data_IF_053520473333
#
_entry.id   IF_053520473333
#
_cell.length_a   1.000
_cell.length_b   1.000
_cell.length_c   1.000
_cell.angle_alpha   90.00
_cell.angle_beta   90.00
_cell.angle_gamma   90.00
#
_symmetry.space_group_name_H-M   'P 1'
#
loop_
_entity.id
_entity.type
_entity.pdbx_description
1 polymer ?
#
# COMPACT_ATOMS: atom_id res chain seq x y z
N UNK A 1 1.91 8.60 -24.75
CA UNK A 1 0.85 8.25 -23.82
C UNK A 1 0.00 8.99 -23.71
N UNK A 2 -0.05 9.85 -22.71
CA UNK A 2 -0.68 11.18 -22.55
C UNK A 2 -1.76 11.69 -23.29
N UNK A 3 -0.49 12.24 -24.14
CA UNK A 3 -1.18 12.47 -25.42
C UNK A 3 -2.07 11.86 -26.44
N UNK A 4 -1.44 10.39 -26.43
CA UNK A 4 -2.60 9.14 -27.33
C UNK A 4 -4.11 8.89 -26.50
N UNK A 5 -3.77 9.31 -24.80
CA UNK A 5 -5.09 9.10 -24.41
C UNK A 5 -5.99 10.64 -24.55
N UNK A 6 -5.51 11.62 -24.51
CA UNK A 6 -6.44 12.99 -24.81
C UNK A 6 -6.85 12.84 -26.33
N UNK A 7 -5.82 12.32 -27.25
CA UNK A 7 -6.09 12.60 -28.94
C UNK A 7 -7.58 11.63 -29.18
N UNK A 8 -6.90 10.68 -28.28
CA UNK A 8 -8.76 9.46 -28.46
C UNK A 8 -9.55 9.49 -27.33
N UNK A 9 -9.82 10.76 -26.80
CA UNK A 9 -10.81 11.48 -26.10
C UNK A 9 -10.98 10.03 -25.11
N UNK A 10 -10.01 9.94 -24.29
CA UNK A 10 -10.19 8.91 -23.17
C UNK A 10 -9.95 9.51 -21.69
N UNK A 11 -10.28 10.81 -22.12
CA UNK A 11 -10.42 11.58 -20.68
C UNK A 11 -11.17 11.78 -19.64
N UNK A 12 -12.66 11.25 -19.64
CA UNK A 12 -13.75 10.77 -19.15
C UNK A 12 -13.36 9.26 -18.34
N UNK A 13 -12.46 8.68 -18.60
CA UNK A 13 -11.50 7.80 -17.69
C UNK A 13 -10.67 8.02 -17.00
N UNK A 14 -10.38 9.27 -16.88
CA UNK A 14 -9.32 9.75 -15.95
C UNK A 14 -9.75 10.22 -14.34
N UNK A 15 -10.68 11.24 -14.68
CA UNK A 15 -11.90 11.71 -14.03
C UNK A 15 -13.18 12.43 -14.51
N UNK A 16 -14.29 12.05 -13.65
CA UNK A 16 -15.99 11.94 -13.86
C UNK A 16 -16.06 13.63 -14.53
N UNK A 17 -15.65 14.50 -13.56
CA UNK A 17 -15.77 15.87 -14.23
C UNK A 17 -14.41 16.82 -14.09
N UNK A 18 -15.25 17.68 -14.58
CA UNK A 18 -14.09 19.23 -14.27
C UNK A 18 -14.26 19.58 -13.28
N UNK A 19 -15.50 19.42 -12.21
CA UNK A 19 -15.84 19.78 -11.19
C UNK A 19 -15.50 19.02 -10.27
N UNK A 20 -15.17 17.66 -10.49
CA UNK A 20 -14.49 16.76 -10.16
C UNK A 20 -13.14 17.54 -9.08
N UNK A 21 -12.55 17.24 -10.48
CA UNK A 21 -10.99 18.11 -10.99
C UNK A 21 -10.69 19.14 -9.82
N UNK A 22 -11.58 20.21 -9.74
CA UNK A 22 -11.73 21.56 -8.74
C UNK A 22 -12.10 21.28 -7.45
N UNK A 23 -12.86 20.49 -7.18
CA UNK A 23 -12.98 20.13 -5.83
C UNK A 23 -12.00 19.19 -4.91
N UNK A 24 -11.45 18.23 -6.12
CA UNK A 24 -10.05 17.56 -5.89
C UNK A 24 -8.55 18.22 -5.10
N UNK A 25 -8.69 19.81 -6.17
CA UNK A 25 -7.56 20.53 -6.02
C UNK A 25 -7.31 21.52 -4.78
N UNK A 26 -8.93 21.30 -4.61
CA UNK A 26 -9.42 23.09 -3.36
C UNK A 26 -9.07 21.58 -2.46
N UNK A 27 -8.69 20.96 -2.36
CA UNK A 27 -9.02 19.84 -0.95
C UNK A 27 -6.62 19.20 -1.01
N UNK A 28 -6.68 18.62 -2.10
CA UNK A 28 -4.82 18.39 -2.32
C UNK A 28 -4.07 19.37 -1.57
N UNK A 29 -4.93 20.59 -2.05
CA UNK A 29 -3.51 21.57 -2.22
C UNK A 29 -3.42 22.31 -0.69
N UNK A 30 -4.25 22.04 0.16
CA UNK A 30 -4.45 22.39 1.37
C UNK A 30 -2.97 21.44 1.86
N UNK A 31 -2.04 20.58 1.57
CA UNK A 31 -1.14 19.89 2.13
C UNK A 31 0.08 20.72 1.80
N UNK A 32 0.29 21.62 0.68
CA UNK A 32 1.43 21.93 0.09
C UNK A 32 1.19 23.04 -0.39
N UNK A 33 1.35 24.12 0.82
CA UNK A 33 1.50 24.99 0.68
C UNK A 33 1.97 26.31 -0.59
N UNK A 34 3.51 25.82 -1.11
CA UNK A 34 4.40 26.74 -2.04
C UNK A 34 3.81 25.21 -3.75
N UNK A 35 3.24 24.58 -3.22
CA UNK A 35 2.58 24.35 -5.00
C UNK A 35 2.03 25.44 -5.95
N UNK A 36 2.76 25.37 -7.09
CA UNK A 36 2.56 26.10 -8.08
C UNK A 36 0.87 26.64 -8.71
N UNK A 37 0.27 25.33 -8.33
CA UNK A 37 -1.22 24.98 -8.79
C UNK A 37 -2.40 25.61 -8.07
N UNK A 38 -1.66 26.17 -6.77
CA UNK A 38 -2.27 27.18 -5.88
C UNK A 38 -2.62 27.87 -6.44
N UNK A 39 -1.75 28.59 -7.16
CA UNK A 39 -1.77 30.10 -7.72
C UNK A 39 -2.67 30.36 -9.13
N UNK A 40 -2.81 29.20 -9.78
CA UNK A 40 -3.64 28.91 -10.94
C UNK A 40 -4.67 28.24 -11.01
N UNK A 41 -5.75 28.76 -9.81
CA UNK A 41 -7.13 27.85 -9.94
C UNK A 41 -7.61 27.95 -11.37
N UNK A 42 -7.51 28.52 -12.07
CA UNK A 42 -8.00 28.42 -13.83
C UNK A 42 -7.75 27.00 -14.32
N UNK A 43 -6.68 26.71 -13.95
CA UNK A 43 -6.05 25.17 -14.16
C UNK A 43 -6.31 23.55 -13.86
N UNK A 44 -7.38 24.12 -12.52
CA UNK A 44 -7.65 23.06 -11.75
C UNK A 44 -8.62 21.92 -12.85
N UNK A 45 -8.90 22.48 -13.24
CA UNK A 45 -10.26 21.71 -14.11
C UNK A 45 -9.36 21.35 -15.81
N UNK A 46 -8.31 21.74 -15.57
CA UNK A 46 -7.14 20.72 -16.89
C UNK A 46 -5.83 19.81 -16.20
N UNK A 47 -5.96 20.06 -14.48
CA UNK A 47 -4.82 19.38 -14.35
C UNK A 47 -5.17 18.13 -13.48
N UNK A 48 -4.68 16.82 -14.07
CA UNK A 48 -5.06 15.68 -14.03
C UNK A 48 -4.29 15.05 -13.02
N UNK A 49 -4.79 14.81 -11.74
CA UNK A 49 -3.78 14.15 -10.54
C UNK A 49 -3.31 12.55 -11.06
N UNK A 50 -1.89 12.60 -11.19
CA UNK A 50 -1.48 11.66 -11.11
C UNK A 50 -0.44 10.99 -9.75
N UNK A 51 -0.97 9.24 -9.84
CA UNK A 51 -0.25 8.13 -8.82
C UNK A 51 0.98 7.83 -9.48
N UNK A 52 2.31 7.79 -9.53
CA UNK A 52 3.47 6.84 -9.56
C UNK A 52 3.31 5.58 -8.42
N UNK A 53 4.05 4.70 -9.14
CA UNK A 53 3.54 3.78 -8.38
C UNK A 53 4.80 2.52 -9.35
N UNK A 54 5.80 1.55 -8.46
CA UNK A 54 6.78 0.62 -8.67
C UNK A 54 6.45 -0.39 -7.90
N UNK A 55 6.80 -1.45 -8.41
CA UNK A 55 6.82 -2.94 -7.72
C UNK A 55 7.50 -3.69 -8.41
N UNK A 56 8.24 -5.14 -8.08
CA UNK A 56 8.89 -6.34 -8.45
C UNK A 56 8.36 -6.90 -8.86
N UNK A 57 8.26 -7.32 -10.08
CA UNK A 57 7.53 -9.06 -10.20
C UNK A 57 8.64 -10.24 -10.47
N UNK A 58 8.08 -11.33 -10.20
CA UNK A 58 9.26 -12.59 -10.29
C UNK A 58 9.03 -12.99 -11.77
N UNK A 59 9.69 -13.67 -12.23
CA UNK A 59 9.70 -14.43 -13.66
C UNK A 59 10.30 -15.46 -13.87
N UNK A 60 10.64 -16.85 -14.41
CA UNK A 60 11.57 -17.49 -14.47
C UNK A 60 12.99 -17.22 -13.28
N UNK A 61 12.51 -17.14 -11.88
CA UNK A 61 14.33 -16.79 -11.07
C UNK A 61 14.72 -15.52 -11.07
N UNK A 62 13.90 -14.78 -12.44
CA UNK A 62 14.33 -13.26 -12.14
C UNK A 62 13.60 -12.57 -11.63
N UNK A 63 13.63 -11.01 -11.23
CA UNK A 63 13.07 -10.09 -11.03
C UNK A 63 13.21 -9.04 -12.07
N UNK A 64 11.72 -8.35 -11.77
CA UNK A 64 11.49 -7.06 -12.92
C UNK A 64 11.09 -6.43 -12.37
N UNK A 65 11.46 -4.94 -12.49
CA UNK A 65 11.13 -3.80 -11.78
C UNK A 65 9.95 -3.03 -12.81
N UNK A 66 9.02 -2.73 -12.54
CA UNK A 66 7.96 -2.14 -13.05
C UNK A 66 7.37 -0.82 -12.45
N UNK A 67 7.74 0.16 -13.09
CA UNK A 67 7.08 1.32 -12.62
C UNK A 67 5.63 2.31 -13.53
N UNK A 68 4.76 2.28 -13.35
CA UNK A 68 3.69 2.76 -13.48
C UNK A 68 3.36 3.89 -13.00
N UNK A 69 2.19 5.13 -13.94
CA UNK A 69 1.39 5.71 -13.42
C UNK A 69 -0.55 5.33 -13.66
N UNK A 70 -1.31 5.84 -12.96
CA UNK A 70 -2.24 6.62 -12.85
C UNK A 70 -2.76 7.17 -12.40
N UNK A 71 -4.47 8.20 -13.18
CA UNK A 71 -4.72 8.92 -12.92
C UNK A 71 -5.53 8.73 -11.41
N UNK A 72 -5.20 9.40 -10.25
CA UNK A 72 -5.60 9.45 -9.18
C UNK A 72 -7.04 9.13 -9.31
N UNK A 73 -8.40 9.99 -9.97
CA UNK A 73 -9.32 9.88 -9.98
C UNK A 73 -10.65 8.94 -11.29
N UNK A 74 -9.58 8.09 -11.54
CA UNK A 74 -9.50 7.25 -12.62
C UNK A 74 -10.80 6.54 -12.40
N UNK A 75 -12.03 5.94 -12.75
CA UNK A 75 -13.27 5.85 -12.60
C UNK A 75 -12.88 4.15 -13.00
N UNK A 76 -12.22 3.60 -13.34
CA UNK A 76 -11.38 2.33 -13.91
C UNK A 76 -10.65 1.82 -12.81
N UNK A 77 -10.55 3.00 -11.60
CA UNK A 77 -9.52 2.52 -10.19
C UNK A 77 -9.32 0.90 -10.03
N UNK A 78 -10.75 0.20 -9.76
CA UNK A 78 -10.68 -1.22 -9.19
C UNK A 78 -10.13 -1.93 -10.77
N UNK A 79 -9.69 -1.54 -11.65
CA UNK A 79 -9.31 -2.72 -12.91
C UNK A 79 -7.91 -1.66 -13.31
N UNK A 80 -6.98 -2.99 -12.76
CA UNK A 80 -5.83 -2.64 -13.14
C UNK A 80 -5.30 -3.20 -14.30
N UNK A 81 -6.36 -3.69 -15.21
CA UNK A 81 -6.17 -3.32 -16.61
C UNK A 81 -6.20 -2.50 -17.42
N UNK A 82 -7.09 -1.12 -17.07
CA UNK A 82 -7.44 -0.09 -17.54
C UNK A 82 -7.09 0.87 -17.56
N UNK A 83 -6.28 1.15 -15.97
CA UNK A 83 -6.29 2.30 -15.60
C UNK A 83 -4.29 2.68 -15.32
N UNK A 84 -3.77 1.67 -15.40
CA UNK A 84 -2.43 1.20 -14.66
C UNK A 84 -1.66 1.05 -16.44
N UNK A 85 -0.39 2.15 -16.37
CA UNK A 85 0.12 3.05 -17.49
C UNK A 85 1.84 2.86 -16.88
N UNK A 86 2.06 1.29 -18.10
CA UNK A 86 3.74 1.29 -17.76
C UNK A 86 4.69 2.56 -18.26
N UNK A 87 5.16 3.20 -17.33
CA UNK A 87 7.04 4.46 -17.59
C UNK A 87 8.05 3.19 -18.38
N UNK A 88 8.28 2.45 -17.18
CA UNK A 88 9.36 1.27 -17.80
C UNK A 88 9.12 -0.06 -16.93
N UNK A 89 10.29 -0.75 -17.84
CA UNK A 89 10.28 -2.10 -17.30
C UNK A 89 12.02 -2.67 -17.10
N UNK A 90 12.52 -3.13 -15.97
CA UNK A 90 13.99 -3.16 -15.95
C UNK A 90 14.29 -4.65 -14.89
N UNK A 91 14.50 -5.16 -15.89
CA UNK A 91 15.54 -6.60 -15.25
C UNK A 91 16.25 -6.04 -13.91
N UNK A 92 15.93 -6.72 -12.52
CA UNK A 92 16.62 -6.03 -11.44
C UNK A 92 18.03 -6.59 -11.46
N UNK A 93 18.43 -7.67 -11.88
CA UNK A 93 19.82 -8.24 -12.40
C UNK A 93 20.73 -6.92 -13.38
N UNK A 94 20.43 -6.32 -14.00
CA UNK A 94 20.98 -4.63 -14.28
C UNK A 94 20.64 -3.83 -13.71
N UNK A 95 20.72 -3.49 -12.12
CA UNK A 95 20.49 -2.67 -10.92
C UNK A 95 22.06 -2.33 -11.39
N UNK A 96 22.58 -1.06 -11.62
CA UNK A 96 24.22 -0.75 -10.67
C UNK A 96 23.74 -0.01 -9.72
N UNK A 97 24.24 -1.06 -8.52
CA UNK A 97 23.98 -0.39 -7.23
C UNK A 97 25.31 0.05 -6.61
N UNK A 98 25.31 1.17 -6.71
CA UNK A 98 26.79 1.99 -6.15
C UNK A 98 26.78 1.83 -4.43
N UNK A 99 28.15 1.58 -4.03
CA UNK A 99 28.09 1.78 -2.64
C UNK A 99 27.13 0.33 -2.09
N UNK A 100 26.68 0.53 -0.67
CA UNK A 100 25.66 -0.25 -0.06
C UNK A 100 24.67 0.27 -0.42
N UNK A 101 23.95 1.31 -0.38
CA UNK A 101 22.71 2.18 -0.93
C UNK A 101 21.57 2.41 -1.94
N UNK A 102 22.35 2.93 -2.96
CA UNK A 102 21.95 3.91 -3.88
C UNK A 102 21.95 3.09 -5.28
N UNK A 103 20.57 2.99 -5.96
CA UNK A 103 20.49 2.28 -6.80
C UNK A 103 20.80 3.48 -7.97
N UNK A 104 21.82 3.03 -8.52
CA UNK A 104 22.06 4.30 -9.85
C UNK A 104 21.16 4.23 -11.23
N UNK A 105 20.83 2.93 -11.21
CA UNK A 105 20.05 3.05 -12.80
C UNK A 105 19.16 3.13 -12.13
N UNK A 106 18.06 2.84 -11.28
CA UNK A 106 16.86 3.34 -11.38
C UNK A 106 17.05 5.19 -10.95
N UNK A 107 17.66 5.51 -10.51
CA UNK A 107 18.03 7.33 -10.29
C UNK A 107 18.23 7.66 -11.79
N UNK A 108 19.01 6.95 -12.62
CA UNK A 108 19.07 7.53 -13.99
C UNK A 108 17.90 7.30 -14.79
N UNK A 109 16.91 6.13 -14.23
CA UNK A 109 15.44 6.41 -15.32
C UNK A 109 14.53 7.16 -14.36
N UNK A 110 14.82 7.03 -13.23
CA UNK A 110 13.94 8.39 -12.50
C UNK A 110 13.48 9.56 -12.65
N UNK A 111 15.16 10.29 -13.41
CA UNK A 111 15.36 11.15 -13.84
C UNK A 111 14.83 11.38 -15.09
N UNK A 112 14.73 10.74 -16.52
CA UNK A 112 14.08 11.13 -17.52
C UNK A 112 12.79 10.74 -16.79
N UNK A 113 12.10 10.43 -15.49
CA UNK A 113 10.57 10.54 -15.72
C UNK A 113 10.51 11.81 -15.06
N UNK A 114 11.81 12.29 -14.14
CA UNK A 114 11.40 13.48 -13.84
C UNK A 114 11.14 14.53 -15.13
N UNK A 115 12.02 14.68 -15.89
CA UNK A 115 12.03 15.70 -17.20
C UNK A 115 11.22 15.36 -18.24
N UNK A 116 10.61 14.25 -17.95
CA UNK A 116 9.01 14.31 -18.65
C UNK A 116 7.81 14.85 -18.27
N UNK A 117 7.73 14.18 -17.09
CA UNK A 117 6.97 15.21 -16.04
C UNK A 117 7.05 16.26 -15.80
N UNK A 118 7.95 16.78 -15.23
CA UNK A 118 7.92 18.36 -15.30
C UNK A 118 7.46 19.35 -16.73
N UNK A 119 8.02 18.39 -17.48
CA UNK A 119 7.51 18.97 -18.66
C UNK A 119 6.39 19.01 -18.93
N UNK A 120 5.22 18.17 -18.78
CA UNK A 120 4.07 17.91 -18.59
C UNK A 120 2.68 18.71 -17.94
N UNK A 121 3.82 19.19 -16.79
CA UNK A 121 3.29 19.94 -15.68
C UNK A 121 3.46 21.23 -15.62
N UNK A 122 4.44 21.68 -16.40
CA UNK A 122 4.70 23.06 -16.81
C UNK A 122 4.30 23.54 -17.94
N UNK A 123 4.15 22.54 -18.99
CA UNK A 123 4.08 22.97 -20.46
C UNK A 123 2.22 22.25 -20.84
N UNK A 124 2.19 21.00 -20.19
CA UNK A 124 0.96 20.42 -20.78
C UNK A 124 1.24 19.70 -21.56
N UNK A 125 0.19 18.76 -21.78
CA UNK A 125 -0.08 17.90 -23.28
C UNK A 125 -1.52 18.52 -24.05
N UNK A 126 -0.81 18.73 -25.04
CA UNK A 126 -2.03 19.59 -26.17
C UNK A 126 -2.19 17.83 -27.27
N UNK A 127 -3.65 17.69 -26.79
CA UNK A 127 -4.89 17.20 -27.91
C UNK A 127 -4.99 17.76 -29.25
N UNK A 128 -5.44 16.77 -30.05
CA UNK A 128 -5.75 16.95 -31.33
C UNK A 128 -6.91 18.27 -31.65
N UNK A 129 -7.51 18.28 -31.09
CA UNK A 129 -8.20 19.77 -30.49
C UNK A 129 -8.25 20.84 -30.18
N UNK A 130 -6.59 20.89 -29.95
CA UNK A 130 -5.44 22.27 -29.21
C UNK A 130 -6.09 22.04 -27.51
N UNK A 131 -6.91 21.49 -27.05
CA UNK A 131 -6.73 21.45 -25.78
C UNK A 131 -5.66 21.20 -25.27
N UNK A 132 -5.28 21.83 -23.94
CA UNK A 132 -3.96 21.19 -22.89
C UNK A 132 -4.38 21.03 -21.32
N UNK A 133 -3.77 19.56 -21.33
CA UNK A 133 -4.28 19.09 -19.87
C UNK A 133 -2.65 18.86 -19.06
N UNK A 134 -2.77 19.26 -17.75
CA UNK A 134 -1.71 18.85 -17.07
C UNK A 134 -1.53 17.79 -16.28
N UNK A 135 -0.36 17.04 -16.36
CA UNK A 135 -0.30 15.75 -15.40
C UNK A 135 0.58 15.92 -14.35
N UNK A 136 -0.08 16.13 -13.21
CA UNK A 136 0.52 16.45 -12.14
C UNK A 136 0.84 15.52 -10.89
N UNK A 137 1.48 15.19 -10.69
CA UNK A 137 2.55 13.92 -9.61
C UNK A 137 1.67 14.55 -8.41
N UNK A 138 1.12 12.83 -7.84
CA UNK A 138 0.35 13.96 -5.91
C UNK A 138 0.60 12.43 -5.02
N UNK A 139 0.92 11.64 -5.73
CA UNK A 139 1.81 10.38 -4.66
C UNK A 139 2.63 9.44 -5.50
N UNK A 140 3.57 9.42 -4.23
CA UNK A 140 4.37 8.02 -5.12
C UNK A 140 4.09 6.60 -4.05
N UNK A 141 3.57 5.51 -4.70
CA UNK A 141 3.12 4.03 -3.77
C UNK A 141 4.52 3.13 -4.26
N UNK A 142 3.92 2.38 -3.37
CA UNK A 142 4.85 0.79 -3.40
C UNK A 142 5.15 0.32 -2.57
N UNK A 143 5.55 -0.87 -2.64
CA UNK A 143 6.07 -1.55 -1.18
C UNK A 143 7.66 -1.06 -0.63
N UNK A 144 7.63 -0.95 0.04
CA UNK A 144 8.89 -0.43 0.99
C UNK A 144 10.37 -0.52 0.74
N UNK A 145 10.14 -1.68 -0.17
CA UNK A 145 11.36 -2.04 -1.06
C UNK A 145 11.88 -1.09 -2.00
N UNK A 146 10.82 -0.99 -2.93
CA UNK A 146 10.68 -0.11 -4.02
C UNK A 146 10.68 1.27 -3.67
N UNK A 147 10.43 2.24 -2.59
CA UNK A 147 10.10 3.17 -1.76
C UNK A 147 11.80 3.39 -1.85
N UNK A 148 12.30 2.80 -0.88
CA UNK A 148 13.77 2.68 -0.12
C UNK A 148 14.88 2.90 -1.59
N UNK A 149 14.71 1.85 -2.47
CA UNK A 149 15.57 2.42 -3.76
C UNK A 149 15.19 3.53 -4.65
N UNK A 150 13.70 3.25 -4.98
CA UNK A 150 13.33 5.06 -5.54
C UNK A 150 13.93 6.60 -5.21
N UNK A 151 13.46 6.26 -3.62
CA UNK A 151 13.86 7.50 -2.76
C UNK A 151 15.29 7.65 -1.78
N UNK A 152 16.12 6.69 -2.21
CA UNK A 152 17.27 6.44 -1.70
C UNK A 152 17.83 6.86 -0.27
N UNK A 153 16.48 5.34 0.45
CA UNK A 153 15.91 6.11 2.06
C UNK A 153 16.93 5.39 2.74
N UNK A 154 17.55 6.09 3.57
CA UNK A 154 18.74 5.61 4.20
C UNK A 154 17.69 4.70 5.70
N UNK A 155 17.18 5.33 6.16
CA UNK A 155 16.37 4.62 6.95
C UNK A 155 15.22 3.75 6.59
N UNK A 156 15.14 2.85 7.15
CA UNK A 156 14.16 1.28 6.67
C UNK A 156 14.03 0.71 7.67
N UNK A 157 13.35 -0.94 7.67
CA UNK A 157 13.04 -2.12 8.11
C UNK A 157 14.02 -2.58 9.24
N UNK A 158 15.31 -2.59 8.35
CA UNK A 158 16.66 -3.12 8.15
C UNK A 158 17.69 -2.31 8.93
N UNK A 159 17.55 -1.02 9.38
CA UNK A 159 18.31 -0.23 9.95
C UNK A 159 17.98 0.14 11.40
N UNK A 160 19.38 1.01 12.10
CA UNK A 160 18.59 1.07 13.38
C UNK A 160 17.29 2.72 13.55
N UNK A 161 17.49 3.65 12.61
CA UNK A 161 16.34 4.23 12.49
C UNK A 161 15.31 3.51 11.13
N UNK A 162 14.14 3.17 11.70
CA UNK A 162 13.51 2.49 11.10
C UNK A 162 12.27 2.91 9.86
N UNK A 163 12.05 4.24 10.00
CA UNK A 163 10.89 4.70 9.35
C UNK A 163 11.69 6.17 8.54
N UNK A 164 11.35 6.60 7.42
CA UNK A 164 11.22 7.35 6.72
C UNK A 164 10.70 8.65 6.83
N UNK A 165 9.89 8.97 7.59
CA UNK A 165 8.61 9.77 7.96
C UNK A 165 9.33 10.40 9.50
N UNK A 166 9.90 9.69 10.36
CA UNK A 166 10.55 10.27 11.83
C UNK A 166 11.37 9.34 11.97
N UNK A 167 12.40 10.21 12.96
CA UNK A 167 13.49 9.40 13.89
C UNK A 167 13.65 8.12 14.38
N UNK A 168 12.20 7.18 14.32
CA UNK A 168 12.04 6.03 15.02
C UNK A 168 12.78 5.06 14.99
N UNK A 169 13.47 4.65 15.73
CA UNK A 169 14.86 3.32 15.83
C UNK A 169 13.85 2.01 16.07
N UNK A 170 15.16 1.11 16.14
CA UNK A 170 14.40 -0.24 16.48
C UNK A 170 15.20 -0.73 17.91
N UNK A 171 15.41 0.67 18.83
CA UNK A 171 15.87 0.39 20.08
C UNK A 171 17.31 0.26 20.48
N UNK A 172 18.27 -0.22 19.75
CA UNK A 172 19.50 -0.17 19.63
C UNK A 172 20.63 1.12 20.15
N UNK A 173 20.24 2.06 18.88
CA UNK A 173 21.12 3.15 19.64
C UNK A 173 20.30 4.35 20.82
N UNK A 174 18.74 4.18 20.39
CA UNK A 174 17.95 5.25 20.76
C UNK A 174 16.60 4.57 21.63
N UNK A 175 16.72 4.18 22.95
CA UNK A 175 15.67 3.70 23.78
C UNK A 175 14.35 4.17 23.81
N UNK A 176 14.43 5.65 23.69
CA UNK A 176 13.46 6.84 24.18
C UNK A 176 12.80 7.32 22.53
N UNK A 177 12.93 6.89 21.62
CA UNK A 177 12.82 6.72 19.83
C UNK A 177 12.22 5.46 19.54
N UNK A 178 12.22 4.13 20.45
CA UNK A 178 12.14 3.06 20.07
C UNK A 178 10.18 2.88 19.22
N UNK A 179 10.42 2.58 17.76
CA UNK A 179 9.29 2.27 17.27
C UNK A 179 7.94 1.54 17.83
N UNK A 180 8.08 0.57 19.02
CA UNK A 180 7.02 0.07 19.76
C UNK A 180 7.06 1.01 20.83
N UNK A 181 7.03 2.13 21.14
CA UNK A 181 6.64 2.64 21.83
C UNK A 181 5.12 3.40 21.00
N UNK A 182 4.26 3.16 21.54
CA UNK A 182 2.85 3.55 20.76
C UNK A 182 2.08 4.97 21.49
N UNK A 183 2.73 5.42 23.28
CA UNK A 183 2.35 6.17 23.82
C UNK A 183 1.93 7.28 23.29
N UNK A 184 1.38 8.07 23.62
CA UNK A 184 1.38 9.97 23.75
C UNK A 184 2.41 10.75 23.43
N UNK A 185 3.21 10.10 24.45
CA UNK A 185 4.48 10.56 24.51
C UNK A 185 5.75 9.91 24.23
N UNK A 186 5.50 9.06 23.12
CA UNK A 186 6.62 8.53 22.57
C UNK A 186 8.00 9.53 21.79
N UNK A 187 8.42 9.46 21.90
CA UNK A 187 9.81 10.25 21.74
C UNK A 187 9.67 10.37 20.06
N UNK A 188 9.74 9.46 19.26
CA UNK A 188 10.02 9.80 17.86
C UNK A 188 8.78 10.72 17.13
N UNK A 189 8.00 11.31 17.82
CA UNK A 189 6.34 11.88 17.82
C UNK A 189 6.74 13.25 17.56
N UNK A 190 7.54 13.65 18.08
CA UNK A 190 8.63 15.01 18.50
C UNK A 190 9.56 15.22 16.73
N UNK A 191 9.54 14.16 16.14
CA UNK A 191 10.59 13.91 15.21
C UNK A 191 9.93 14.09 13.60
N UNK A 192 8.23 13.71 13.66
CA UNK A 192 7.70 13.84 12.56
C UNK A 192 7.94 14.89 11.49
N UNK A 193 7.99 15.81 11.40
CA UNK A 193 8.23 17.66 11.04
C UNK A 193 9.76 18.04 11.06
N UNK A 194 10.68 17.74 12.19
CA UNK A 194 11.67 17.97 12.43
C UNK A 194 12.93 16.70 12.03
N UNK A 195 12.54 15.74 11.45
CA UNK A 195 13.47 14.73 11.28
C UNK A 195 14.22 15.17 10.05
N UNK A 196 16.08 14.83 10.17
CA UNK A 196 16.56 15.21 8.55
C UNK A 196 16.13 14.34 7.75
N UNK A 197 16.59 14.84 6.31
CA UNK A 197 15.74 14.22 5.32
C UNK A 197 15.95 12.80 5.35
N UNK A 198 15.36 11.91 4.87
CA UNK A 198 15.96 10.33 4.66
C UNK A 198 16.39 10.00 4.14
N UNK A 199 17.47 10.57 3.19
CA UNK A 199 18.54 9.88 2.18
C UNK A 199 19.83 11.01 2.62
N UNK A 200 20.65 10.57 2.01
CA UNK A 200 21.98 11.29 2.58
C UNK A 200 22.49 12.14 0.50
N UNK A 201 21.89 11.18 -0.24
CA UNK A 201 21.70 11.43 -1.80
C UNK A 201 20.75 12.16 -2.19
N UNK A 202 19.58 12.97 -2.72
CA UNK A 202 18.49 13.92 -3.36
C UNK A 202 18.33 12.44 -4.05
N UNK A 203 17.26 11.72 -4.17
CA UNK A 203 16.70 11.06 -5.15
C UNK A 203 16.18 12.12 -6.24
N UNK A 204 16.23 11.36 -7.34
CA UNK A 204 15.95 12.09 -9.00
C UNK A 204 14.52 12.37 -8.49
N UNK A 205 13.68 11.68 -8.22
CA UNK A 205 12.36 13.10 -7.77
C UNK A 205 12.49 14.06 -6.79
N UNK A 206 13.25 14.36 -5.81
CA UNK A 206 13.22 15.22 -5.65
C UNK A 206 13.43 16.99 -6.68
N UNK A 207 13.84 16.44 -7.72
CA UNK A 207 13.74 17.52 -8.76
C UNK A 207 12.46 17.42 -9.80
N UNK A 208 11.27 16.74 -9.16
CA UNK A 208 9.46 17.35 -9.53
C UNK A 208 9.10 18.49 -8.86
N UNK A 209 8.57 19.39 -9.77
CA UNK A 209 8.12 20.55 -9.30
C UNK A 209 7.20 20.05 -8.48
N UNK A 210 7.27 20.83 -7.23
CA UNK A 210 5.86 20.47 -6.45
C UNK A 210 5.84 19.33 -5.54
N UNK A 211 7.68 19.03 -5.51
CA UNK A 211 7.83 17.56 -5.07
C UNK A 211 7.95 17.97 -2.96
N UNK A 212 7.16 17.01 -2.46
CA UNK A 212 7.31 17.07 -0.87
C UNK A 212 7.50 15.68 -0.43
N UNK A 213 7.70 15.72 0.36
CA UNK A 213 8.39 14.19 1.33
C UNK A 213 6.90 13.45 1.67
N UNK A 214 6.24 14.71 2.02
CA UNK A 214 4.38 13.75 2.12
C UNK A 214 3.85 12.92 1.31
N UNK A 215 4.35 13.61 -0.50
CA UNK A 215 3.78 12.57 -1.54
C UNK A 215 4.27 11.10 -1.09
N UNK A 216 5.02 10.42 -0.83
CA UNK A 216 5.37 9.23 -0.45
C UNK A 216 4.40 8.69 0.54
N UNK A 217 3.83 7.89 -0.27
CA UNK A 217 2.80 7.24 0.27
C UNK A 217 2.83 5.57 0.99
N UNK A 218 3.19 5.84 2.18
CA UNK A 218 2.95 4.10 2.87
C UNK A 218 2.01 3.61 2.65
N UNK A 219 2.17 2.39 1.50
CA UNK A 219 0.76 1.15 1.36
C UNK A 219 0.00 0.94 2.58
N UNK A 220 -1.42 1.08 2.99
CA UNK A 220 -2.02 0.24 3.84
C UNK A 220 -1.34 -0.94 3.75
N UNK A 221 -2.05 -1.68 2.16
CA UNK A 221 -2.15 -3.58 1.83
C UNK A 221 -0.48 -3.73 2.28
N UNK A 222 0.47 -3.14 2.27
CA UNK A 222 1.79 -3.83 2.87
C UNK A 222 2.15 -3.84 3.96
N UNK A 223 1.93 -2.61 5.00
CA UNK A 223 1.99 -1.90 6.15
C UNK A 223 0.52 -3.01 7.29
N UNK A 224 -0.72 -3.34 6.62
CA UNK A 224 -1.54 -4.00 7.95
C UNK A 224 -1.64 -5.48 7.02
N UNK A 225 -2.27 -5.46 5.67
CA UNK A 225 -2.39 -6.46 5.43
C UNK A 225 -1.68 -7.71 5.50
N UNK A 226 -0.57 -7.25 4.92
CA UNK A 226 0.95 -7.81 4.24
C UNK A 226 1.99 -8.12 5.60
N UNK A 227 1.30 -7.29 6.92
CA UNK A 227 2.42 -6.49 7.88
C UNK A 227 1.33 -6.99 9.16
N UNK A 228 1.15 -5.99 10.18
CA UNK A 228 0.62 -6.33 11.24
C UNK A 228 -0.61 -7.33 11.29
N UNK A 229 -1.66 -7.35 10.38
CA UNK A 229 -2.81 -7.54 10.43
C UNK A 229 -2.31 -9.44 10.48
N UNK A 230 -1.18 -9.82 9.62
CA UNK A 230 -0.79 -11.01 9.33
C UNK A 230 -0.26 -12.01 10.81
N UNK A 231 0.53 -10.95 11.45
CA UNK A 231 1.05 -11.17 13.04
C UNK A 231 0.00 -11.69 13.43
N UNK A 232 -1.20 -10.40 13.62
CA UNK A 232 -2.34 -10.73 14.68
C UNK A 232 -2.88 -11.88 14.39
N UNK A 233 -3.53 -12.33 12.60
CA UNK A 233 -4.39 -13.54 12.69
C UNK A 233 -3.47 -14.63 12.67
N UNK A 234 -2.06 -14.98 12.42
CA UNK A 234 -0.90 -16.27 12.79
C UNK A 234 -1.70 -16.45 14.20
N UNK A 235 -1.39 -15.37 15.47
CA UNK A 235 -1.38 -15.73 16.91
C UNK A 235 -2.62 -15.81 17.65
N UNK A 236 -3.88 -15.33 16.25
CA UNK A 236 -5.22 -16.13 16.89
C UNK A 236 -5.67 -17.20 16.31
N UNK A 237 -5.27 -17.48 14.79
CA UNK A 237 -5.49 -19.28 14.70
C UNK A 237 -4.64 -19.95 15.52
N UNK A 238 -3.07 -19.30 16.24
CA UNK A 238 -2.22 -20.56 16.97
C UNK A 238 -3.09 -20.95 18.03
N UNK A 239 -3.63 -19.87 18.99
CA UNK A 239 -4.30 -19.72 20.53
C UNK A 239 -5.54 -20.37 19.90
N UNK A 240 -6.35 -20.12 19.37
CA UNK A 240 -7.80 -21.03 19.18
C UNK A 240 -7.82 -22.30 18.85
N UNK A 241 -6.80 -22.85 17.91
CA UNK A 241 -6.46 -24.35 17.73
C UNK A 241 -5.40 -24.89 18.72
N UNK A 242 -5.28 -23.78 19.56
CA UNK A 242 -4.32 -24.88 21.32
C UNK A 242 -4.99 -24.77 21.98
N UNK A 243 -6.24 -24.40 22.22
CA UNK A 243 -7.29 -24.92 23.28
C UNK A 243 -7.77 -25.68 22.45
N UNK A 244 -8.36 -27.03 23.56
CA UNK A 244 -9.28 -28.27 22.98
C UNK A 244 -10.96 -27.13 23.48
N UNK A 245 -11.65 -27.35 22.59
CA UNK A 245 -13.21 -27.14 22.88
C UNK A 245 -13.66 -25.84 21.72
N UNK A 246 -12.88 -24.84 20.87
CA UNK A 246 -12.92 -24.50 19.68
C UNK A 246 -13.20 -25.02 18.56
N UNK A 247 -11.82 -25.43 17.98
CA UNK A 247 -12.25 -26.84 17.32
C UNK A 247 -11.88 -28.20 17.84
N UNK A 248 -12.55 -28.80 16.98
CA UNK A 248 -12.57 -29.95 17.36
C UNK A 248 -11.38 -31.25 16.60
N UNK A 249 -11.01 -31.94 17.06
CA UNK A 249 -9.92 -32.90 16.72
C UNK A 249 -9.03 -33.26 17.62
N UNK A 250 -8.69 -34.42 17.39
CA UNK A 250 -7.52 -35.01 18.41
C UNK A 250 -5.84 -34.42 17.81
N UNK A 251 -5.50 -33.70 16.80
CA UNK A 251 -4.02 -33.14 16.17
C UNK A 251 -4.42 -31.25 16.25
N UNK A 252 -3.51 -30.59 16.02
CA UNK A 252 -3.45 -29.02 15.71
C UNK A 252 -3.66 -29.49 13.93
N UNK A 253 -3.37 -30.16 13.50
CA UNK A 253 -3.46 -30.34 11.53
C UNK A 253 -5.03 -30.88 11.48
N UNK A 254 -5.69 -31.40 12.00
CA UNK A 254 -7.67 -31.46 11.93
C UNK A 254 -8.22 -30.12 12.41
N UNK A 255 -8.09 -29.58 13.69
CA UNK A 255 -8.09 -27.96 13.92
C UNK A 255 -8.15 -27.02 12.95
N UNK A 256 -7.07 -27.25 12.60
CA UNK A 256 -6.53 -25.89 11.20
C UNK A 256 -7.51 -26.13 9.82
N UNK A 257 -7.61 -28.06 9.66
CA UNK A 257 -8.30 -28.06 8.87
C UNK A 257 -9.90 -27.75 9.09
N UNK A 258 -10.41 -27.69 10.20
CA UNK A 258 -11.39 -27.43 10.40
C UNK A 258 -11.96 -25.71 10.28
N UNK A 259 -10.86 -25.14 11.18
CA UNK A 259 -11.27 -23.68 11.05
C UNK A 259 -10.91 -23.17 9.83
N UNK A 260 -10.15 -23.53 8.42
CA UNK A 260 -9.93 -23.10 7.30
C UNK A 260 -11.04 -23.59 6.14
N UNK A 261 -11.75 -24.88 6.59
CA UNK A 261 -13.24 -25.27 6.36
C UNK A 261 -14.48 -23.97 6.53
N UNK A 262 -14.37 -23.38 7.55
CA UNK A 262 -15.41 -22.59 8.32
C UNK A 262 -15.16 -21.33 7.87
N UNK A 263 -13.75 -20.80 6.97
CA UNK A 263 -12.98 -19.71 6.99
C UNK A 263 -13.64 -19.93 5.40
N UNK A 264 -13.54 -20.48 4.50
CA UNK A 264 -13.92 -21.00 3.31
C UNK A 264 -15.62 -20.84 3.33
N UNK A 265 -16.15 -21.73 3.99
CA UNK A 265 -17.78 -20.77 4.19
C UNK A 265 -18.01 -19.72 4.25
N UNK A 266 -17.47 -19.64 5.13
CA UNK A 266 -18.11 -18.08 5.68
C UNK A 266 -17.39 -16.79 4.57
N UNK A 267 -16.25 -17.00 3.86
CA UNK A 267 -15.97 -16.54 2.48
C UNK A 267 -17.11 -16.40 1.45
N UNK A 268 -17.66 -17.74 1.63
CA UNK A 268 -18.64 -17.71 -0.10
C UNK A 268 -19.67 -17.54 0.41
N UNK A 269 -20.07 -17.52 1.48
CA UNK A 269 -21.57 -16.67 2.43
C UNK A 269 -21.45 -14.75 2.16
N UNK A 270 -20.38 -14.80 2.04
CA UNK A 270 -19.77 -13.17 1.89
C UNK A 270 -19.33 -12.86 0.49
N UNK A 271 -19.86 -13.54 -0.29
CA UNK A 271 -19.32 -13.29 -1.61
C UNK A 271 -17.82 -12.81 -1.92
N UNK A 272 -16.79 -13.34 -0.71
CA UNK A 272 -15.59 -13.82 -1.15
C UNK A 272 -14.72 -14.53 -1.50
N UNK A 273 -13.90 -14.46 -1.59
CA UNK A 273 -12.58 -15.85 -2.05
C UNK A 273 -11.75 -15.81 -1.28
N UNK A 274 -10.81 -17.38 -1.09
CA UNK A 274 -9.72 -17.29 -0.17
C UNK A 274 -9.13 -18.43 -1.33
N UNK A 275 -8.12 -17.80 -1.27
CA UNK A 275 -6.92 -17.83 -2.34
C UNK A 275 -5.55 -18.98 -2.13
N UNK A 276 -5.40 -18.96 -0.44
CA UNK A 276 -4.90 -20.01 0.02
C UNK A 276 -5.35 -21.37 -0.22
N UNK A 277 -4.93 -22.31 -0.45
CA UNK A 277 -5.39 -23.71 -0.58
C UNK A 277 -5.81 -24.23 0.66
N UNK A 278 -4.81 -24.25 1.55
CA UNK A 278 -4.72 -24.93 2.78
C UNK A 278 -4.03 -24.37 4.01
N UNK A 279 -4.49 -24.54 4.89
CA UNK A 279 -3.89 -24.03 6.61
C UNK A 279 -3.04 -24.82 6.93
N UNK A 280 -1.77 -24.96 7.13
CA UNK A 280 -0.66 -25.62 7.90
C UNK A 280 0.11 -25.03 9.20
N UNK A 281 0.29 -25.77 10.02
CA UNK A 281 1.72 -25.28 10.93
C UNK A 281 2.73 -24.55 10.63
N UNK A 282 3.21 -24.83 8.69
CA UNK A 282 4.17 -24.50 8.28
C UNK A 282 4.36 -22.98 7.91
N UNK A 283 2.39 -23.10 7.21
CA UNK A 283 2.20 -21.65 6.84
C UNK A 283 1.80 -20.80 7.71
N UNK A 284 2.12 -20.79 8.68
CA UNK A 284 1.93 -20.17 10.13
C UNK A 284 3.11 -19.92 11.11
N UNK A 285 4.29 -20.05 10.80
CA UNK A 285 5.46 -20.39 11.20
C UNK A 285 5.49 -20.74 12.44
N UNK A 286 4.71 -22.24 13.37
CA UNK A 286 4.34 -22.21 14.27
C UNK A 286 5.26 -22.52 15.25
N UNK A 287 6.20 -22.91 15.19
CA UNK A 287 7.49 -22.72 16.18
C UNK A 287 7.97 -21.46 16.44
N UNK A 288 8.01 -20.55 15.93
CA UNK A 288 8.61 -18.86 15.95
C UNK A 288 7.39 -18.29 16.37
N UNK A 289 7.53 -16.96 16.08
CA UNK A 289 6.46 -15.74 16.28
C UNK A 289 5.11 -16.51 14.84
N UNK A 290 3.94 -16.96 15.09
CA UNK A 290 2.95 -16.81 14.72
C UNK A 290 2.81 -16.33 13.18
N UNK A 291 2.85 -16.12 11.97
CA UNK A 291 2.73 -15.32 10.95
C UNK A 291 1.69 -15.82 9.63
N UNK A 292 0.68 -15.49 9.54
CA UNK A 292 0.04 -16.03 8.36
C UNK A 292 -0.03 -15.38 7.34
N UNK A 293 0.96 -16.75 6.69
CA UNK A 293 1.44 -16.59 5.28
C UNK A 293 0.19 -16.17 3.83
N UNK A 294 -0.58 -16.08 4.18
CA UNK A 294 -1.72 -15.98 3.00
C UNK A 294 -1.37 -14.53 1.79
N UNK A 295 -2.23 -14.58 1.48
CA UNK A 295 -2.17 -13.39 0.02
C UNK A 295 -2.76 -12.06 1.05
N UNK A 296 -2.24 -10.77 0.77
CA UNK A 296 -3.65 -9.41 1.57
C UNK A 296 -4.94 -9.92 1.09
N UNK A 297 -5.00 -10.27 0.33
CA UNK A 297 -6.66 -10.45 0.19
C UNK A 297 -7.21 -11.74 1.02
N UNK A 298 -6.54 -12.71 1.18
CA UNK A 298 -6.74 -13.89 2.63
C UNK A 298 -6.67 -13.21 3.78
N UNK A 299 -5.57 -12.34 4.27
CA UNK A 299 -5.64 -12.07 5.48
C UNK A 299 -7.12 -10.81 5.53
N UNK A 300 -7.55 -10.25 4.56
CA UNK A 300 -8.76 -9.60 4.49
C UNK A 300 -10.11 -10.18 5.00
N UNK A 301 -9.96 -11.73 4.33
CA UNK A 301 -11.04 -12.91 4.61
C UNK A 301 -10.92 -13.06 6.36
N UNK A 302 -9.03 -13.60 6.69
CA UNK A 302 -9.30 -13.99 7.95
C UNK A 302 -9.84 -13.12 8.55
N UNK A 303 -9.37 -11.60 8.84
CA UNK A 303 -9.56 -11.14 9.91
C UNK A 303 -10.97 -10.62 10.44
N UNK A 304 -12.24 -10.81 9.45
CA UNK A 304 -13.44 -10.32 9.80
C UNK A 304 -13.98 -11.79 10.45
N UNK A 305 -13.68 -13.02 9.64
CA UNK A 305 -14.23 -14.20 9.81
C UNK A 305 -13.51 -15.10 11.51
N UNK A 306 -12.38 -14.48 12.13
CA UNK A 306 -11.61 -14.69 12.97
C UNK A 306 -12.41 -13.90 14.24
N UNK A 307 -12.76 -13.01 13.83
CA UNK A 307 -13.78 -12.32 14.60
C UNK A 307 -14.89 -12.50 14.92
N UNK A 308 -15.65 -13.38 14.04
CA UNK A 308 -16.91 -14.05 14.29
C UNK A 308 -16.47 -15.04 15.19
N UNK A 309 -15.63 -15.92 15.32
CA UNK A 309 -15.18 -17.16 15.49
C UNK A 309 -15.07 -17.05 17.04
N UNK A 310 -14.34 -16.05 17.19
CA UNK A 310 -13.89 -15.76 18.92
C UNK A 310 -15.04 -15.04 19.63
N UNK A 311 -16.62 -14.10 18.80
CA UNK A 311 -17.43 -13.78 19.30
C UNK A 311 -18.50 -14.97 19.76
N UNK A 312 -18.09 -16.23 19.23
CA UNK A 312 -18.93 -17.74 19.71
C UNK A 312 -18.12 -18.26 20.69
N UNK A 313 -16.52 -18.27 20.26
CA UNK A 313 -15.83 -18.51 20.76
C UNK A 313 -14.52 -18.18 21.80
N UNK A 314 -14.81 -17.44 22.98
CA UNK A 314 -14.18 -16.09 23.54
C UNK A 314 -13.10 -17.61 24.19
N UNK A 315 -11.68 -16.54 23.82
CA UNK A 315 -10.19 -17.06 24.61
C UNK A 315 -10.42 -16.64 25.91
N UNK A 316 -10.54 -17.37 26.77
CA UNK A 316 -10.58 -17.62 28.33
C UNK A 316 -8.41 -16.78 28.74
N UNK A 317 -8.52 -16.55 30.07
CA UNK A 317 -7.06 -16.35 30.50
C UNK A 317 -5.87 -14.99 30.44
N UNK A 318 -4.83 -14.80 29.56
CA UNK A 318 -4.30 -14.47 29.77
C UNK A 318 -4.33 -12.62 28.68
N UNK A 319 -5.03 -13.87 27.67
CA UNK A 319 -5.47 -12.95 26.35
C UNK A 319 -6.64 -13.18 25.80
N UNK A 320 -7.41 -12.20 27.09
CA UNK A 320 -8.88 -12.26 27.14
C UNK A 320 -9.25 -11.04 26.18
N UNK A 321 -8.35 -9.67 26.07
CA UNK A 321 -8.70 -9.15 25.34
C UNK A 321 -8.45 -8.94 23.43
N UNK A 322 -7.95 -10.41 23.30
CA UNK A 322 -7.70 -10.92 21.93
C UNK A 322 -9.12 -10.51 20.92
N UNK A 323 -10.41 -10.84 21.54
CA UNK A 323 -11.70 -10.27 21.09
C UNK A 323 -11.75 -8.87 20.68
N UNK A 324 -11.32 -7.88 21.31
CA UNK A 324 -11.26 -6.21 21.40
C UNK A 324 -10.09 -5.78 20.47
N UNK A 325 -9.35 -6.51 20.05
CA UNK A 325 -7.91 -6.11 19.35
C UNK A 325 -8.37 -6.36 17.62
N UNK A 326 -9.17 -7.97 17.96
CA UNK A 326 -9.56 -7.98 16.34
C UNK A 326 -10.96 -7.42 15.89
N UNK A 327 -11.79 -6.65 16.92
CA UNK A 327 -12.60 -5.64 16.67
C UNK A 327 -12.29 -4.82 16.01
N UNK A 328 -11.32 -4.30 16.88
CA UNK A 328 -10.07 -2.88 16.43
C UNK A 328 -10.02 -2.79 15.03
N UNK A 329 -9.12 -3.71 15.12
CA UNK A 329 -8.63 -4.13 13.80
C UNK A 329 -9.28 -4.15 12.73
N UNK A 330 -10.42 -5.05 12.42
CA UNK A 330 -11.57 -5.18 11.45
C UNK A 330 -12.24 -3.75 11.27
N UNK A 331 -12.59 -3.12 12.05
CA UNK A 331 -13.24 -1.81 12.39
C UNK A 331 -12.62 -0.84 11.28
N UNK A 332 -10.94 -0.58 11.81
CA UNK A 332 -9.84 0.13 11.53
C UNK A 332 -10.07 -0.18 9.63
N UNK A 333 -9.39 -1.41 9.37
CA UNK A 333 -9.43 -1.86 8.21
C UNK A 333 -10.43 -1.92 7.26
N UNK A 334 -11.91 -2.03 7.93
CA UNK A 334 -12.92 -1.57 7.31
C UNK A 334 -12.88 -0.02 6.66
N UNK A 335 -13.01 1.40 7.73
CA UNK A 335 -13.02 2.39 7.64
C UNK A 335 -11.97 2.68 6.58
N UNK A 336 -11.32 2.12 6.84
CA UNK A 336 -9.77 2.56 5.87
C UNK A 336 -10.05 1.98 4.26
N UNK A 337 -10.70 1.08 4.03
CA UNK A 337 -10.60 0.55 2.88
C UNK A 337 -12.62 1.10 2.28
N UNK A 338 -13.04 1.14 3.37
CA UNK A 338 -14.54 2.28 2.64
C UNK A 338 -14.17 3.20 2.46
N UNK A 339 -13.71 4.11 2.78
CA UNK A 339 -13.50 5.68 2.76
C UNK A 339 -13.17 6.12 1.02
N UNK A 340 -13.48 7.18 0.53
CA UNK A 340 -12.91 7.78 -0.53
C UNK A 340 -11.64 8.13 -0.63
N UNK A 341 -10.96 9.20 -1.59
CA UNK A 341 -9.84 9.67 -1.38
C UNK A 341 -9.59 10.96 -0.29
N UNK A 342 -10.47 11.23 -0.09
CA UNK A 342 -10.87 12.42 1.36
C UNK A 342 -11.18 11.85 2.76
N UNK A 343 -10.82 11.77 3.49
CA UNK A 343 -11.67 11.47 4.97
C UNK A 343 -12.72 12.41 4.93
N UNK A 344 -14.04 11.93 5.70
CA UNK A 344 -14.52 12.77 6.57
C UNK A 344 -13.92 13.08 7.34
N UNK A 345 -14.41 14.20 8.49
CA UNK A 345 -14.11 14.14 9.70
C UNK A 345 -14.97 12.82 10.34
N UNK A 346 -15.78 12.37 10.52
CA UNK A 346 -16.39 11.49 11.31
C UNK A 346 -15.28 10.30 11.06
N UNK A 347 -14.93 9.64 9.28
CA UNK A 347 -14.40 8.68 9.06
C UNK A 347 -12.60 9.11 9.74
N UNK A 348 -12.29 9.79 9.96
CA UNK A 348 -11.00 10.62 10.52
C UNK A 348 -10.79 10.33 12.00
N UNK A 349 -11.91 11.06 12.67
CA UNK A 349 -12.05 10.36 13.86
C UNK A 349 -12.83 8.98 14.58
N UNK A 350 -13.07 8.68 13.58
CA UNK A 350 -13.33 6.59 13.96
C UNK A 350 -12.07 6.20 13.35
N UNK A 351 -10.92 6.24 12.32
CA UNK A 351 -9.94 6.03 12.12
C UNK A 351 -8.78 6.05 13.24
N UNK A 352 -8.96 7.52 14.03
CA UNK A 352 -8.10 7.10 15.00
C UNK A 352 -8.15 6.74 16.42
N UNK A 353 -9.75 6.42 16.85
CA UNK A 353 -10.44 6.13 18.02
C UNK A 353 -10.02 4.72 18.11
N UNK A 354 -10.53 4.04 16.67
CA UNK A 354 -10.27 2.35 16.55
C UNK A 354 -8.46 2.28 16.10
N UNK A 355 -8.10 2.86 15.57
CA UNK A 355 -6.47 3.03 15.30
C UNK A 355 -6.09 2.71 16.51
N UNK A 356 -6.17 3.66 17.39
CA UNK A 356 -5.55 3.88 19.19
C UNK A 356 -5.75 2.49 19.67
N UNK A 357 -6.95 2.41 19.92
CA UNK A 357 -7.52 0.92 20.43
C UNK A 357 -6.55 0.00 20.15
N UNK A 358 -6.91 -0.11 18.83
CA UNK A 358 -6.00 -1.43 17.98
C UNK A 358 -4.50 -1.28 18.38
N UNK A 359 -3.62 -0.36 18.38
CA UNK A 359 -2.21 -0.11 18.69
C UNK A 359 -1.95 -0.38 20.30
N UNK A 360 -2.55 -0.25 21.09
CA UNK A 360 -2.42 -0.01 22.91
C UNK A 360 -3.15 -1.65 22.89
N UNK A 361 -3.92 -1.86 22.57
CA UNK A 361 -4.47 -3.28 23.17
C UNK A 361 -3.09 -4.60 22.28
N UNK A 362 -2.64 -4.10 20.82
CA UNK A 362 -1.83 -5.07 20.19
C UNK A 362 -0.51 -5.06 21.17
N UNK A 363 0.11 -4.05 21.52
CA UNK A 363 1.14 -3.62 22.76
C UNK A 363 0.82 -4.34 24.02
N UNK A 364 -0.43 -4.13 24.44
CA UNK A 364 -0.98 -4.99 25.64
C UNK A 364 -0.67 -6.88 25.38
N UNK A 365 -1.26 -7.19 23.99
CA UNK A 365 -0.80 -8.47 24.19
C UNK A 365 -0.03 -9.05 24.17
N UNK A 366 1.11 -8.10 23.29
CA UNK A 366 2.76 -8.58 23.13
C UNK A 366 3.22 -8.63 24.29
N UNK A 367 3.29 -7.74 25.06
CA UNK A 367 3.69 -7.47 26.55
C UNK A 367 3.30 -8.69 27.43
N UNK A 368 2.30 -8.96 27.18
CA UNK A 368 1.85 -10.52 28.01
C UNK A 368 2.42 -11.61 27.57
N UNK A 369 2.68 -11.48 25.88
CA UNK A 369 3.55 -12.87 25.49
C UNK A 369 4.52 -12.67 25.53
N UNK A 370 5.54 -11.78 26.04
CA UNK A 370 6.59 -11.28 26.11
C UNK A 370 6.97 -11.58 27.70
N UNK A 371 6.28 -11.53 28.56
CA UNK A 371 5.94 -11.79 29.98
C UNK A 371 6.12 -12.92 30.34
N UNK A 372 5.67 -13.80 29.68
CA UNK A 372 5.21 -15.20 29.41
C UNK A 372 5.67 -16.29 29.16
N UNK A 373 7.00 -15.22 27.95
CA UNK A 373 8.00 -16.13 27.50
C UNK A 373 7.65 -17.02 26.51
N UNK A 374 6.34 -16.52 25.34
CA UNK A 374 5.81 -16.75 24.39
C UNK A 374 5.60 -16.16 23.33
N UNK A 375 5.81 -16.57 22.45
CA UNK A 375 5.96 -16.33 20.87
C UNK A 375 5.02 -15.79 20.46
N UNK A 376 4.44 -14.44 20.58
CA UNK A 376 3.00 -14.01 20.15
C UNK A 376 2.95 -12.79 19.74
N UNK A 377 1.91 -12.11 19.21
CA UNK A 377 1.95 -10.90 18.40
C UNK A 377 3.37 -9.51 18.44
N UNK A 378 4.27 -10.42 17.23
CA UNK A 378 4.93 -9.54 16.97
C UNK A 378 5.08 -7.68 16.30
N UNK A 379 5.63 -7.08 17.10
CA UNK A 379 5.57 -5.81 16.77
C UNK A 379 7.13 -5.90 15.36
N UNK A 380 6.38 -5.52 14.48
CA UNK A 380 7.72 -5.09 13.17
C UNK A 380 7.45 -3.31 12.95
N UNK A 381 8.52 -3.02 12.39
CA UNK A 381 8.35 -1.57 11.81
C UNK A 381 7.08 -0.76 11.11
N UNK A 382 6.87 -1.84 10.42
CA UNK A 382 5.43 -1.55 9.87
C UNK A 382 4.29 -0.96 10.75
N UNK A 383 4.68 -1.58 11.92
CA UNK A 383 3.28 -1.56 13.25
C UNK A 383 3.36 0.33 13.21
N UNK A 384 4.28 0.66 13.56
CA UNK A 384 4.89 2.12 13.39
C UNK A 384 4.62 3.10 12.44
N UNK A 385 4.61 2.18 11.30
CA UNK A 385 4.38 2.84 9.83
C UNK A 385 3.04 2.91 9.58
N UNK A 386 1.80 2.11 10.10
CA UNK A 386 0.44 2.17 10.62
C UNK A 386 0.35 2.99 11.50
N UNK A 387 0.59 3.56 12.04
CA UNK A 387 0.50 5.13 13.48
C UNK A 387 0.55 6.23 12.72
N UNK A 388 1.63 6.01 11.90
CA UNK A 388 2.14 7.32 11.27
C UNK A 388 0.59 7.35 10.29
N UNK A 389 0.04 6.28 9.54
CA UNK A 389 -1.10 6.20 8.61
C UNK A 389 -2.56 6.89 9.17
N UNK A 390 -2.71 6.62 10.84
CA UNK A 390 -3.85 6.43 11.78
C UNK A 390 -3.64 7.59 12.41
N UNK A 391 -2.68 8.56 12.58
CA UNK A 391 -2.37 9.86 13.45
C UNK A 391 -2.19 10.82 11.96
N UNK A 392 -2.00 10.56 10.67
CA UNK A 392 -1.44 11.52 9.63
C UNK A 392 -2.64 12.49 9.91
N UNK A 393 -2.43 13.90 10.03
CA UNK A 393 -3.18 15.03 10.05
C UNK A 393 -3.10 16.49 9.21
N UNK A 394 -2.65 15.71 8.16
CA UNK A 394 -2.49 16.44 7.04
C UNK A 394 -4.34 17.22 6.40
N UNK A 395 -4.00 18.67 6.14
CA UNK A 395 -5.40 19.08 6.06
C UNK A 395 -6.51 18.79 4.85
N UNK A 396 -5.73 18.12 3.96
CA UNK A 396 -6.56 17.12 2.98
C UNK A 396 -7.71 16.06 3.49
N UNK A 397 -6.78 15.25 4.50
CA UNK A 397 -7.30 14.03 5.29
C UNK A 397 -7.07 12.99 4.06
N UNK A 398 -6.28 13.12 3.33
CA UNK A 398 -5.85 11.99 2.51
C UNK A 398 -5.74 10.49 3.16
N UNK A 399 -6.60 10.18 2.43
CA UNK A 399 -7.37 8.16 2.94
C UNK A 399 -6.41 7.29 2.81
N UNK A 400 -5.66 6.73 3.80
CA UNK A 400 -4.15 6.18 3.93
C UNK A 400 -5.45 4.71 2.87
N UNK A 401 -6.42 4.09 2.73
CA UNK A 401 -7.08 3.27 1.85
C UNK A 401 -7.03 3.90 0.31
N UNK A 402 -6.91 4.75 0.02
CA UNK A 402 -6.84 5.28 -1.43
C UNK A 402 -5.61 5.09 -1.45
N UNK A 403 -4.72 4.87 -0.91
CA UNK A 403 -3.53 4.03 -1.27
C UNK A 403 -2.79 3.26 -1.23
N UNK A 404 -3.59 2.18 -0.58
CA UNK A 404 -3.39 0.78 -1.15
C UNK A 404 -3.22 0.13 -2.43
N UNK A 405 -1.79 -0.55 -2.60
CA UNK A 405 -1.26 -1.37 -4.07
C UNK A 405 -1.94 -2.36 -4.07
N UNK A 406 -3.24 -3.25 -3.76
CA UNK A 406 -4.06 -4.46 -4.39
C UNK A 406 -4.14 -4.48 -5.69
N UNK A 407 -4.91 -3.14 -6.05
CA UNK A 407 -4.61 -3.19 -7.76
C UNK A 407 -3.79 -3.25 -8.73
N UNK A 408 -2.38 -2.59 -7.92
CA UNK A 408 -1.24 -2.68 -8.65
C UNK A 408 -0.36 -4.10 -8.48
N UNK A 409 -0.69 -4.72 -7.76
CA UNK A 409 -0.22 -5.99 -7.17
C UNK A 409 -0.61 -6.81 -8.74
N UNK A 410 -2.29 -6.83 -8.97
CA UNK A 410 -2.73 -7.20 -9.82
C UNK A 410 -2.00 -6.98 -11.65
N UNK A 411 -1.87 -5.86 -11.47
CA UNK A 411 -0.82 -5.18 -12.61
C UNK A 411 0.25 -5.50 -12.91
N UNK A 412 1.03 -6.18 -11.58
CA UNK A 412 2.37 -6.53 -11.81
C UNK A 412 2.25 -7.69 -12.31
N UNK A 413 1.12 -8.76 -12.16
CA UNK A 413 1.18 -9.81 -12.57
C UNK A 413 1.03 -10.13 -13.75
N UNK A 414 -0.24 -8.95 -14.43
CA UNK A 414 -0.60 -8.83 -15.87
C UNK A 414 0.65 -8.40 -16.53
N UNK A 415 1.89 -7.49 -15.86
CA UNK A 415 2.35 -7.23 -17.03
C UNK A 415 4.06 -8.32 -16.50
N UNK A 416 4.02 -9.24 -16.07
CA UNK A 416 4.62 -10.31 -15.56
C UNK A 416 4.14 -11.84 -17.09
N UNK A 417 2.52 -11.84 -16.84
CA UNK A 417 2.03 -12.79 -17.86
C UNK A 417 2.42 -11.90 -19.36
N UNK A 418 2.31 -10.99 -19.77
CA UNK A 418 3.09 -10.52 -20.85
C UNK A 418 4.59 -10.55 -21.15
N UNK A 419 5.39 -10.27 -20.23
CA UNK A 419 6.90 -10.91 -20.44
C UNK A 419 6.92 -12.02 -20.66
N UNK A 420 6.22 -13.13 -20.04
CA UNK A 420 6.17 -14.07 -19.95
C UNK A 420 6.35 -14.70 -21.72
N UNK A 421 5.72 -13.97 -22.37
CA UNK A 421 5.13 -14.30 -23.84
C UNK A 421 5.85 -13.56 -24.77
N UNK A 422 7.34 -13.19 -24.73
CA UNK A 422 8.45 -12.36 -25.50
C UNK A 422 9.79 -12.46 -24.93
N UNK A 423 10.55 -12.64 -26.45
CA UNK A 423 11.90 -13.03 -25.73
C UNK A 423 12.52 -11.67 -24.80
N UNK A 424 13.00 -12.26 -23.98
CA UNK A 424 13.73 -11.06 -22.84
C UNK A 424 14.89 -10.14 -23.54
N UNK A 425 15.28 -10.15 -24.70
CA UNK A 425 15.91 -9.28 -25.26
C UNK A 425 15.10 -7.98 -25.76
N UNK A 426 13.73 -8.17 -26.24
CA UNK A 426 12.76 -7.29 -26.41
C UNK A 426 11.92 -6.72 -24.99
N UNK A 427 12.14 -7.36 -24.10
CA UNK A 427 10.83 -7.78 -23.28
C UNK A 427 10.51 -6.34 -22.61
N UNK A 428 11.00 -5.64 -22.33
CA UNK A 428 10.89 -4.01 -22.18
C UNK A 428 10.12 -3.14 -22.93
N UNK A 429 10.40 -3.15 -24.38
CA UNK A 429 9.89 -2.54 -25.67
C UNK A 429 8.60 -3.67 -25.37
N UNK A 430 8.78 -4.44 -25.64
CA UNK A 430 7.21 -5.31 -26.13
C UNK A 430 6.03 -5.11 -24.76
N UNK A 431 6.50 -4.64 -23.55
CA UNK A 431 5.70 -4.93 -22.50
C UNK A 431 5.31 -3.74 -22.60
N UNK A 432 6.07 -2.68 -23.28
CA UNK A 432 5.24 -0.85 -23.25
C UNK A 432 3.87 -0.80 -24.36
N UNK A 433 4.39 -1.48 -25.25
CA UNK A 433 3.67 -1.52 -26.52
C UNK A 433 2.33 -2.71 -26.00
N UNK A 434 2.12 -3.84 -25.54
CA UNK A 434 1.25 -4.66 -25.40
C UNK A 434 0.63 -4.21 -24.28
N UNK A 435 1.02 -3.04 -23.09
CA UNK A 435 0.52 -2.41 -22.12
C UNK A 435 -0.51 -1.39 -22.86
N UNK A 436 0.08 -0.37 -23.79
CA UNK A 436 -0.84 0.61 -24.45
C UNK A 436 -1.68 -0.11 -25.03
N UNK A 437 -1.54 -1.22 -26.13
CA UNK A 437 -2.52 -1.92 -27.11
C UNK A 437 -4.03 -2.60 -25.75
N UNK A 438 -3.30 -2.92 -24.47
CA UNK A 438 -4.43 -3.57 -23.90
C UNK A 438 -5.08 -2.70 -22.94
N UNK A 439 -4.41 -1.41 -22.53
CA UNK A 439 -5.47 -0.48 -21.84
C UNK A 439 -6.01 -0.17 -23.02
N UNK A 440 -5.68 0.48 -24.03
CA UNK A 440 -6.71 1.11 -25.00
C UNK A 440 -7.87 0.17 -25.39
N UNK A 441 -7.56 -0.85 -25.54
CA UNK A 441 -8.83 -1.96 -25.82
C UNK A 441 -10.05 -2.27 -24.59
N UNK A 442 -9.13 -2.72 -23.09
CA UNK A 442 -9.76 -2.72 -22.40
C UNK A 442 -10.83 -1.42 -21.82
N UNK A 443 -10.29 0.33 -21.88
CA UNK A 443 -10.87 1.10 -21.87
C UNK A 443 -12.73 1.22 -22.35
N UNK A 444 -12.20 1.15 -24.06
CA UNK A 444 -13.25 0.65 -25.39
C UNK A 444 -14.23 -0.33 -24.86
N UNK A 445 -13.59 -0.96 -24.15
CA UNK A 445 -14.79 -2.25 -23.67
C UNK A 445 -15.90 -1.90 -22.46
N UNK A 446 -15.15 -0.83 -21.76
CA UNK A 446 -15.25 -0.80 -20.43
C UNK A 446 -16.51 0.80 -20.60
N UNK A 447 -16.05 1.04 -21.79
CA UNK A 447 -17.08 2.17 -22.38
C UNK A 447 -18.18 2.08 -23.15
N UNK A 448 -17.86 0.87 -23.97
CA UNK A 448 -19.15 -0.25 -24.35
C UNK A 448 -20.22 -0.69 -23.86
N UNK A 449 -19.61 -0.47 -22.06
CA UNK A 449 -20.78 -1.78 -21.07
C UNK A 449 -20.23 -3.09 -21.06
N UNK A 450 -19.61 -3.32 -22.03
CA UNK A 450 -19.32 -4.54 -22.34
C UNK A 450 -18.36 -5.18 -20.97
N UNK A 451 -18.54 -5.77 -19.62
CA UNK A 451 -18.06 -6.31 -18.41
C UNK A 451 -16.73 -7.12 -18.86
N UNK A 452 -15.78 -6.46 -18.57
CA UNK A 452 -14.04 -7.23 -19.09
C UNK A 452 -14.23 -8.59 -18.42
N UNK A 453 -14.16 -9.58 -19.30
CA UNK A 453 -13.89 -10.82 -18.86
C UNK A 453 -13.64 -11.82 -17.70
#
# INVERSE_FOLDING_TARGET
>A
MAKALIDEDFLDTMFQSTEELETYWATMLQDFEDHWLRDSPELWCQAIPIVLWGDEGSLNRSSWMIMSWTPDLSVFRTDSRASRYVVYCLLASRYYIEGSSVNQTLQSLNAAVVDDLNNAMMNGVCGSSGERYYFVPVAFRGDLKYLKQAFNLKRNSSSDEVCFKCMASNGRSSVHLVYTDTSLQAGWRQTVDSAPLPWTEAPSFCRLHGFDLKMIQADFMHTFHLGCARDLIGSCIKLMTRKRGIFSGATISKRLNQLFTGCKLWARQHGKQVGIKRLRQKSLQWSEYPEFKGKAADAAVFLPYLLSELQDNPIDGPYSGLLGVLWAAEQLSHCIMSSGIFLSLEEKSTIETVGRLFLDGYGVLASIAVQRREKYFKMRPKFHVLQHMIEDDRPSRRGPGWDHTFMDEDHVKACIRMLSKVSHRTAEKNLLLRNCIQVKQTVLRALQGVKSP
#
